data_IF_968146408384
#
_entry.id   IF_968146408384
#
_cell.length_a   1.000
_cell.length_b   1.000
_cell.length_c   1.000
_cell.angle_alpha   90.00
_cell.angle_beta   90.00
_cell.angle_gamma   90.00
#
_symmetry.space_group_name_H-M   'P 1'
#
loop_
_entity.id
_entity.type
_entity.pdbx_description
1 polymer ?
#
# COMPACT_ATOMS: atom_id res chain seq x y z
N UNK A 1 32.61 -18.60 0.44
CA UNK A 1 32.53 -16.93 1.59
C UNK A 1 32.88 -16.11 0.64
N UNK A 2 32.28 -15.74 -0.71
CA UNK A 2 30.78 -14.54 -0.22
C UNK A 2 30.15 -14.97 -1.31
N UNK A 3 28.60 -14.22 -1.18
CA UNK A 3 27.33 -14.72 -1.55
C UNK A 3 27.03 -13.28 -2.80
N UNK A 4 27.00 -13.03 -3.69
CA UNK A 4 26.07 -12.47 -4.64
C UNK A 4 26.22 -12.58 -5.91
N UNK A 5 24.56 -12.91 -7.05
CA UNK A 5 24.01 -12.21 -7.28
C UNK A 5 24.89 -12.70 -8.99
N UNK A 6 23.70 -12.46 -10.31
CA UNK A 6 23.75 -12.58 -11.64
C UNK A 6 23.27 -13.85 -12.19
N UNK A 7 22.30 -13.87 -11.69
CA UNK A 7 21.58 -15.29 -12.67
C UNK A 7 19.80 -14.82 -13.04
N UNK A 8 19.71 -13.75 -13.89
CA UNK A 8 18.47 -13.56 -14.68
C UNK A 8 18.79 -13.54 -16.44
N UNK A 9 19.75 -14.09 -16.90
CA UNK A 9 19.57 -13.52 -18.11
C UNK A 9 19.59 -14.67 -19.19
N UNK A 10 18.18 -15.13 -19.18
CA UNK A 10 17.90 -16.40 -19.71
C UNK A 10 15.82 -15.70 -20.08
N UNK A 11 15.89 -15.04 -21.24
CA UNK A 11 14.66 -15.12 -21.60
C UNK A 11 14.52 -14.18 -23.42
N UNK A 12 15.61 -14.22 -23.42
CA UNK A 12 15.62 -13.33 -25.11
C UNK A 12 16.36 -13.73 -26.26
N UNK A 13 16.69 -14.97 -25.82
CA UNK A 13 17.33 -15.77 -27.23
C UNK A 13 16.32 -17.03 -28.03
N UNK A 14 15.58 -16.17 -28.54
CA UNK A 14 14.66 -16.67 -29.78
C UNK A 14 13.81 -15.80 -30.92
N UNK A 15 15.04 -15.63 -31.05
CA UNK A 15 14.06 -14.51 -32.42
C UNK A 15 15.06 -15.13 -33.92
N UNK A 16 14.71 -16.19 -33.85
CA UNK A 16 15.01 -17.02 -35.22
C UNK A 16 14.41 -18.29 -35.42
N UNK A 17 13.28 -18.28 -36.22
CA UNK A 17 12.34 -19.37 -36.97
C UNK A 17 11.20 -18.61 -37.50
N UNK A 18 10.39 -17.28 -37.47
CA UNK A 18 9.21 -16.99 -38.11
C UNK A 18 9.30 -16.04 -39.52
N UNK A 19 10.47 -16.00 -39.69
CA UNK A 19 10.88 -15.01 -41.67
C UNK A 19 10.59 -15.69 -42.70
N UNK A 20 9.40 -17.04 -42.84
CA UNK A 20 9.45 -17.06 -44.22
C UNK A 20 7.93 -17.69 -44.29
N UNK A 21 6.96 -16.37 -44.63
CA UNK A 21 6.42 -16.25 -46.22
C UNK A 21 5.75 -15.06 -46.02
N UNK A 22 5.88 -14.10 -46.71
CA UNK A 22 5.89 -12.63 -47.14
C UNK A 22 4.56 -12.59 -48.24
N UNK A 23 3.54 -11.63 -48.23
CA UNK A 23 2.31 -11.48 -48.88
C UNK A 23 1.05 -12.59 -48.63
N UNK A 24 0.15 -12.14 -47.95
CA UNK A 24 -0.67 -11.08 -49.09
C UNK A 24 -2.04 -11.19 -48.19
N UNK A 25 -2.20 -9.34 -48.47
CA UNK A 25 -4.63 -9.36 -48.46
C UNK A 25 -3.97 -8.05 -47.43
N UNK A 26 -4.36 -7.24 -47.71
CA UNK A 26 -5.85 -5.78 -47.75
C UNK A 26 -5.25 -5.24 -45.84
N UNK A 27 -4.51 -4.22 -46.64
CA UNK A 27 -4.96 -2.88 -47.05
C UNK A 27 -6.19 -1.89 -45.92
N UNK A 28 -5.41 -0.94 -45.11
CA UNK A 28 -5.83 0.07 -45.19
C UNK A 28 -7.50 0.10 -43.92
N UNK A 29 -7.43 -0.57 -43.02
CA UNK A 29 -8.18 -0.12 -41.53
C UNK A 29 -7.21 0.22 -40.66
N UNK A 30 -7.46 1.91 -40.32
CA UNK A 30 -7.06 2.63 -39.33
C UNK A 30 -5.31 2.70 -38.97
N UNK A 31 -5.25 4.07 -38.91
CA UNK A 31 -3.57 4.70 -38.94
C UNK A 31 -3.86 4.95 -36.74
N UNK A 32 -4.48 4.07 -36.30
CA UNK A 32 -4.38 4.28 -34.76
C UNK A 32 -3.24 3.02 -34.04
N UNK A 33 -2.19 3.31 -33.14
CA UNK A 33 -1.12 2.37 -33.03
C UNK A 33 -1.23 1.86 -31.67
N UNK A 34 -0.99 0.79 -31.57
CA UNK A 34 -1.31 -0.13 -30.85
C UNK A 34 -1.96 0.65 -28.66
N UNK A 35 -2.68 0.23 -28.61
CA UNK A 35 -2.96 0.53 -27.33
C UNK A 35 -2.39 0.39 -26.55
N UNK A 36 -1.57 1.93 -25.63
CA UNK A 36 -0.71 1.35 -24.55
C UNK A 36 -1.65 1.05 -23.58
N UNK A 37 -0.83 0.02 -22.88
CA UNK A 37 -0.79 -0.47 -21.39
C UNK A 37 -0.96 0.40 -20.47
N UNK A 38 -2.34 0.28 -19.72
CA UNK A 38 -2.15 1.39 -18.52
C UNK A 38 -3.66 0.65 -17.73
N UNK A 39 -3.39 -0.17 -16.49
CA UNK A 39 -4.52 -0.24 -15.11
C UNK A 39 -4.70 -1.20 -15.16
N UNK A 40 -3.95 -1.58 -13.69
CA UNK A 40 -4.13 -2.33 -12.74
C UNK A 40 -5.23 -2.03 -12.06
N UNK A 41 -6.26 -2.53 -11.61
CA UNK A 41 -7.09 -1.59 -11.02
C UNK A 41 -6.82 -1.43 -9.57
N UNK A 42 -6.91 0.01 -9.47
CA UNK A 42 -5.83 0.58 -8.07
C UNK A 42 -6.96 0.03 -6.83
N UNK A 43 -6.62 -0.77 -6.34
CA UNK A 43 -7.28 -1.51 -5.27
C UNK A 43 -7.10 -0.25 -4.54
N UNK A 44 -8.52 0.55 -3.95
CA UNK A 44 -8.73 1.45 -3.12
C UNK A 44 -9.50 0.29 -2.38
N UNK A 45 -8.34 -0.24 -1.65
CA UNK A 45 -9.12 -1.09 -0.08
C UNK A 45 -10.17 -0.23 0.31
N UNK A 46 -11.18 -0.56 0.50
CA UNK A 46 -12.55 -0.29 1.61
C UNK A 46 -12.10 0.02 2.88
N UNK A 47 -12.03 1.45 3.47
CA UNK A 47 -11.36 1.51 5.14
C UNK A 47 -12.40 0.69 5.95
N UNK A 48 -11.26 -0.23 6.42
CA UNK A 48 -12.15 -1.09 7.11
C UNK A 48 -12.25 -0.55 8.59
N UNK A 49 -12.98 -0.79 9.32
CA UNK A 49 -13.68 -0.25 10.28
C UNK A 49 -12.43 -0.25 11.57
N UNK A 50 -12.30 1.19 12.11
CA UNK A 50 -11.39 1.33 12.86
C UNK A 50 -10.63 0.04 13.62
N UNK A 51 -9.22 -0.06 13.82
CA UNK A 51 -8.70 -1.38 14.19
C UNK A 51 -9.56 -2.03 15.48
N UNK A 52 -9.89 -3.15 15.41
CA UNK A 52 -10.13 -4.12 16.73
C UNK A 52 -9.20 -3.64 17.68
N UNK A 53 -7.80 -3.13 17.80
CA UNK A 53 -7.13 -2.91 18.65
C UNK A 53 -6.05 -1.82 18.64
N UNK A 54 -5.41 -1.26 19.56
CA UNK A 54 -4.23 -0.04 19.47
C UNK A 54 -3.57 -0.61 18.78
N UNK A 55 -2.68 -1.98 18.79
CA UNK A 55 -1.95 -2.67 17.51
C UNK A 55 -2.24 -2.72 16.74
N UNK A 56 -3.48 -3.01 15.68
CA UNK A 56 -3.77 -2.94 14.41
C UNK A 56 -3.58 -1.30 14.23
N UNK A 57 -4.54 -0.64 14.63
CA UNK A 57 -4.11 1.10 14.50
C UNK A 57 -2.64 1.24 14.21
N UNK A 58 -1.44 1.10 15.04
CA UNK A 58 -0.29 0.80 14.92
C UNK A 58 -0.02 0.61 13.56
N UNK A 59 -0.32 -0.44 13.42
CA UNK A 59 0.60 -1.70 11.88
C UNK A 59 -0.48 -0.85 10.49
N UNK A 60 -2.17 -0.19 11.15
CA UNK A 60 -2.69 0.59 9.93
C UNK A 60 -1.21 1.83 9.43
N UNK A 61 -1.15 2.40 10.59
CA UNK A 61 -0.32 3.80 10.47
C UNK A 61 1.06 3.53 9.48
N UNK A 62 1.85 2.44 10.19
CA UNK A 62 3.23 2.03 9.45
C UNK A 62 2.89 1.89 8.10
N UNK A 63 1.81 0.82 7.24
CA UNK A 63 1.46 0.84 5.86
C UNK A 63 1.18 2.53 5.74
N UNK A 64 0.58 3.46 6.21
CA UNK A 64 0.15 4.49 5.70
C UNK A 64 1.38 4.89 5.14
N UNK A 65 2.56 5.31 6.09
CA UNK A 65 3.57 6.25 6.00
C UNK A 65 4.62 5.55 4.92
N UNK A 66 4.12 4.29 4.97
CA UNK A 66 5.19 3.38 4.00
C UNK A 66 4.79 3.94 2.61
N UNK A 67 3.51 4.21 2.87
CA UNK A 67 3.09 4.93 1.05
C UNK A 67 3.50 6.33 0.58
N UNK A 68 3.09 6.82 2.13
CA UNK A 68 3.59 8.18 1.77
C UNK A 68 5.35 8.57 1.28
N UNK A 69 6.14 7.67 1.56
CA UNK A 69 7.27 7.71 1.74
C UNK A 69 7.82 7.41 -0.29
N UNK A 70 6.33 6.82 -0.56
CA UNK A 70 6.95 6.93 -2.30
C UNK A 70 7.02 7.64 -2.96
N UNK A 71 7.68 8.24 -4.20
CA UNK A 71 8.01 9.27 -4.54
C UNK A 71 6.48 8.80 -5.77
N UNK A 72 6.15 8.46 -6.01
CA UNK A 72 4.87 7.99 -7.36
C UNK A 72 3.66 8.53 -7.02
N UNK A 73 3.86 9.09 -6.07
CA UNK A 73 2.14 9.13 -5.41
C UNK A 73 1.08 10.65 -5.42
N UNK A 74 0.12 10.62 -6.01
CA UNK A 74 -0.72 11.71 -6.22
C UNK A 74 -1.23 12.44 -5.15
N UNK A 75 -0.99 14.09 -4.80
CA UNK A 75 -0.91 15.03 -3.77
C UNK A 75 -2.63 14.26 -3.26
N UNK A 76 -3.77 14.22 -4.06
CA UNK A 76 -4.56 13.97 -3.79
C UNK A 76 -4.75 12.99 -2.77
N UNK A 77 -4.05 12.02 -3.37
CA UNK A 77 -4.10 10.48 -2.43
C UNK A 77 -3.20 10.88 -1.43
N UNK A 78 -2.17 11.48 -1.14
CA UNK A 78 -1.19 11.89 -0.08
C UNK A 78 -2.40 12.68 0.78
N UNK A 79 -3.29 13.54 0.62
CA UNK A 79 -4.37 14.25 1.42
C UNK A 79 -5.35 12.64 2.05
N UNK A 80 -5.58 12.04 1.45
CA UNK A 80 -6.58 11.55 1.89
C UNK A 80 -6.22 10.45 2.83
N UNK A 81 -4.72 9.91 2.53
CA UNK A 81 -3.76 8.85 3.81
C UNK A 81 -3.66 9.53 5.01
N UNK A 82 -3.99 11.20 4.71
CA UNK A 82 -3.01 12.10 5.80
C UNK A 82 -4.48 12.08 6.80
N UNK A 83 -5.60 12.43 6.00
CA UNK A 83 -6.78 12.25 7.16
C UNK A 83 -6.74 11.05 7.64
N UNK A 84 -6.95 9.79 7.11
CA UNK A 84 -6.74 8.32 7.78
C UNK A 84 -6.03 8.32 8.62
N UNK A 85 -4.66 8.66 8.67
CA UNK A 85 -3.53 8.31 9.84
C UNK A 85 -4.17 9.37 10.81
N UNK A 86 -5.02 10.28 10.87
CA UNK A 86 -5.44 11.45 12.11
C UNK A 86 -6.00 10.85 12.84
N UNK A 87 -7.34 10.39 11.67
CA UNK A 87 -8.53 9.39 12.43
C UNK A 87 -7.88 8.45 13.58
N UNK A 88 -6.71 7.76 12.54
CA UNK A 88 -6.25 6.54 13.75
C UNK A 88 -5.58 6.90 14.62
N UNK A 89 -4.43 8.32 14.64
CA UNK A 89 -3.86 8.99 15.76
C UNK A 89 -4.91 9.48 16.61
N UNK A 90 -6.14 10.14 16.36
CA UNK A 90 -7.25 10.50 17.58
C UNK A 90 -7.80 9.47 18.62
N UNK A 91 -7.87 8.16 17.45
CA UNK A 91 -8.45 7.07 18.34
C UNK A 91 -7.42 5.94 19.56
N UNK A 92 -6.13 6.23 18.89
CA UNK A 92 -4.63 5.67 19.96
C UNK A 92 -5.09 6.88 20.92
N UNK A 93 -5.01 8.09 21.22
CA UNK A 93 -4.78 8.97 21.92
C UNK A 93 -6.09 8.74 22.47
N UNK A 94 -7.18 8.10 22.21
CA UNK A 94 -8.90 7.87 23.35
C UNK A 94 -8.41 7.17 24.49
N UNK A 95 -7.55 5.57 23.87
CA UNK A 95 -7.56 4.40 24.01
C UNK A 95 -6.14 4.63 25.34
N UNK A 96 -5.64 5.33 24.74
CA UNK A 96 -4.22 5.96 26.08
C UNK A 96 -5.12 6.72 27.11
N UNK A 97 -5.70 7.78 26.68
CA UNK A 97 -6.52 8.37 27.67
C UNK A 97 -7.34 7.53 28.76
N UNK A 98 -8.26 6.65 28.03
CA UNK A 98 -8.72 5.85 29.21
C UNK A 98 -8.42 5.12 29.79
N UNK A 99 -7.10 4.47 29.66
CA UNK A 99 -6.29 3.30 29.96
C UNK A 99 -5.78 4.24 31.21
N UNK A 100 -5.02 5.22 31.19
CA UNK A 100 -4.38 6.41 32.34
C UNK A 100 -5.53 6.07 33.82
N UNK A 101 -7.19 7.04 32.76
CA UNK A 101 -7.81 6.96 34.15
C UNK A 101 -8.53 5.59 35.00
N UNK A 102 -8.35 5.04 33.84
CA UNK A 102 -8.52 3.10 34.96
C UNK A 102 -7.16 2.85 35.40
N UNK A 103 -6.41 3.32 35.50
CA UNK A 103 -4.93 3.04 36.00
C UNK A 103 -5.22 4.12 37.16
N UNK A 104 -5.12 5.68 37.43
CA UNK A 104 -5.46 6.29 38.41
C UNK A 104 -6.35 6.00 39.22
N UNK A 105 -7.78 5.26 39.18
CA UNK A 105 -8.97 4.64 39.70
C UNK A 105 -8.16 3.24 40.43
N UNK A 106 -7.91 2.92 40.23
CA UNK A 106 -6.96 1.56 40.71
C UNK A 106 -6.13 2.04 41.93
N UNK A 107 -5.39 2.60 41.46
CA UNK A 107 -4.05 3.43 42.30
C UNK A 107 -4.94 3.63 43.25
N UNK A 108 -5.84 4.78 43.03
CA UNK A 108 -7.20 5.52 44.15
C UNK A 108 -7.51 3.99 45.30
N UNK A 109 -8.08 3.70 44.50
CA UNK A 109 -8.67 2.63 45.72
C UNK A 109 -7.44 1.42 46.54
N UNK A 110 -6.60 1.28 45.61
CA UNK A 110 -5.45 0.95 46.48
C UNK A 110 -4.61 1.51 47.47
N UNK A 111 -4.69 3.03 47.72
CA UNK A 111 -4.30 3.83 48.20
C UNK A 111 -4.82 4.43 49.01
N UNK A 112 -6.40 4.31 49.11
CA UNK A 112 -7.28 4.39 50.03
C UNK A 112 -7.17 3.28 51.23
N UNK A 113 -6.75 2.24 50.86
CA UNK A 113 -6.72 0.95 51.91
C UNK A 113 -5.72 0.74 53.05
N UNK A 114 -4.81 2.12 52.89
CA UNK A 114 -3.81 2.45 53.88
C UNK A 114 -3.70 3.68 54.84
#
# INVERSE_FOLDING_TARGET
MEHHSHGYWSHRARCRAAARRRRDRHHLCQRHGPQPCGGDPIVNQPPAPVAAGYAEALAELEAILTDLERTDVDVDVLATQVTRAAELIGFCRDRIGNARLQIEQVVAELGDDT
#
